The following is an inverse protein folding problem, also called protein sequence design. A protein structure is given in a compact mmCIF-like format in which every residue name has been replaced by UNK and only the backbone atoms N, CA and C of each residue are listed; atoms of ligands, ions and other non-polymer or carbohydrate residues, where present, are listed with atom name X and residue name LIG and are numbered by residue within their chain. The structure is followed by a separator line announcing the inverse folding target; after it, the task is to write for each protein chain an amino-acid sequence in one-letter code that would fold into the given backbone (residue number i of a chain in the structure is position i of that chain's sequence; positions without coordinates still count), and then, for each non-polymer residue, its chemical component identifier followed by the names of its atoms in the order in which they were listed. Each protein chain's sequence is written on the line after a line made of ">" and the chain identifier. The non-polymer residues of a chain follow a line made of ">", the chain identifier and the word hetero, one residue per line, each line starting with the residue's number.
data_IF_740866600950
#
_entry.id   IF_740866600950
#
_cell.length_a   1.000
_cell.length_b   1.000
_cell.length_c   1.000
_cell.angle_alpha   90.00
_cell.angle_beta   90.00
_cell.angle_gamma   90.00
#
_symmetry.space_group_name_H-M   'P 1'
#
loop_
_entity.id
_entity.type
_entity.pdbx_description
1 polymer ?
#
# COMPACT_ATOMS: atom_id res chain seq x y z
N UNK A 1 -23.25 -36.02 35.81
CA UNK A 1 -23.07 -35.10 34.26
C UNK A 1 -22.70 -33.68 34.54
N UNK A 2 -21.80 -33.59 35.39
CA UNK A 2 -20.86 -32.24 35.66
C UNK A 2 -19.35 -31.63 35.36
N UNK A 3 -18.28 -32.78 35.36
CA UNK A 3 -17.33 -32.95 35.28
C UNK A 3 -17.19 -32.53 33.76
N UNK A 4 -17.82 -32.92 32.62
CA UNK A 4 -17.05 -31.96 31.60
C UNK A 4 -17.46 -30.53 31.43
N UNK A 5 -18.65 -30.10 31.61
CA UNK A 5 -19.17 -28.51 31.58
C UNK A 5 -17.81 -27.75 32.69
N UNK A 6 -18.00 -28.58 33.79
CA UNK A 6 -16.92 -27.68 35.01
C UNK A 6 -15.10 -27.67 34.73
N UNK A 7 -14.51 -28.99 33.81
CA UNK A 7 -13.10 -28.87 33.74
C UNK A 7 -12.80 -28.51 32.27
N UNK A 8 -13.82 -29.25 31.38
CA UNK A 8 -13.57 -29.43 30.05
C UNK A 8 -14.26 -27.94 29.70
N UNK A 9 -14.90 -27.75 30.13
CA UNK A 9 -15.58 -26.13 29.03
C UNK A 9 -14.40 -25.19 29.63
N UNK A 10 -14.09 -25.02 30.47
CA UNK A 10 -13.23 -23.74 31.25
C UNK A 10 -11.92 -24.17 30.81
N UNK A 11 -10.91 -25.10 30.19
CA UNK A 11 -9.98 -25.44 29.86
C UNK A 11 -9.90 -25.41 28.27
N UNK A 12 -11.29 -25.32 27.33
CA UNK A 12 -11.74 -24.92 26.07
C UNK A 12 -11.54 -23.72 26.20
N UNK A 13 -11.73 -23.18 26.72
CA UNK A 13 -12.07 -21.08 26.58
C UNK A 13 -10.57 -20.84 26.86
N UNK A 14 -10.06 -20.89 27.88
CA UNK A 14 -8.77 -20.83 27.74
C UNK A 14 -7.52 -21.11 26.89
N UNK A 15 -7.85 -22.13 25.92
CA UNK A 15 -6.91 -22.85 24.79
C UNK A 15 -7.35 -22.19 23.53
N UNK A 16 -8.77 -21.81 23.82
CA UNK A 16 -9.18 -20.71 22.84
C UNK A 16 -8.69 -19.70 22.98
N UNK A 17 -8.47 -19.64 23.88
CA UNK A 17 -8.47 -18.00 24.16
C UNK A 17 -6.71 -17.56 23.92
N UNK A 18 -5.72 -18.77 24.14
CA UNK A 18 -4.50 -18.48 23.96
C UNK A 18 -4.69 -18.85 22.66
N UNK A 19 -5.07 -19.71 21.59
CA UNK A 19 -4.66 -19.96 20.42
C UNK A 19 -5.55 -17.98 19.93
N UNK A 20 -6.73 -17.99 20.61
CA UNK A 20 -6.73 -16.17 19.46
C UNK A 20 -6.18 -15.05 19.84
N UNK A 21 -5.06 -14.88 21.24
CA UNK A 21 -4.14 -14.39 21.66
C UNK A 21 -2.72 -14.54 20.80
N UNK A 22 -2.85 -15.95 20.40
CA UNK A 22 -1.44 -16.05 19.69
C UNK A 22 -1.47 -16.00 18.30
N UNK A 23 -2.93 -15.99 17.97
CA UNK A 23 -3.23 -15.67 16.34
C UNK A 23 -3.64 -14.41 15.92
N UNK A 24 -4.17 -13.30 17.20
CA UNK A 24 -3.69 -11.74 16.73
C UNK A 24 -2.70 -11.52 16.65
N UNK A 25 -1.66 -12.12 17.29
CA UNK A 25 -0.85 -11.34 17.44
C UNK A 25 0.46 -11.76 16.18
N UNK A 26 0.09 -13.43 16.06
CA UNK A 26 0.73 -13.88 15.25
C UNK A 26 0.39 -13.26 13.40
N UNK A 27 -1.05 -12.71 13.69
CA UNK A 27 -1.46 -12.35 11.85
C UNK A 27 -0.70 -10.91 11.87
N UNK A 28 -0.04 -10.20 12.32
CA UNK A 28 0.35 -9.03 12.43
C UNK A 28 1.79 -9.51 11.26
N UNK A 29 2.30 -10.45 11.75
CA UNK A 29 3.59 -11.10 11.00
C UNK A 29 3.54 -11.89 9.88
N UNK A 30 1.86 -12.05 9.72
CA UNK A 30 1.66 -12.85 8.35
C UNK A 30 2.20 -12.79 7.44
N UNK A 31 2.63 -13.06 6.12
CA UNK A 31 2.92 -12.46 4.39
C UNK A 31 1.41 -11.83 4.10
N UNK A 32 0.31 -12.23 4.40
CA UNK A 32 -0.35 -11.68 4.19
C UNK A 32 -1.55 -10.51 4.95
N UNK A 33 -0.74 -10.25 5.84
CA UNK A 33 -1.23 -8.68 6.23
C UNK A 33 -0.39 -7.85 5.41
N UNK A 34 1.22 -8.15 5.46
CA UNK A 34 2.05 -7.34 3.94
C UNK A 34 1.37 -7.31 2.36
N UNK A 35 0.32 -7.93 2.31
CA UNK A 35 -0.40 -8.75 0.89
C UNK A 35 -1.26 -6.67 0.68
N UNK A 36 -1.31 -5.98 1.76
CA UNK A 36 -1.80 -4.64 1.10
C UNK A 36 -0.87 -4.18 0.20
N UNK A 37 -1.88 -3.92 -0.98
CA UNK A 37 -1.50 -3.61 -2.69
C UNK A 37 -0.40 -2.32 -1.85
N UNK A 38 0.73 -2.62 -1.99
CA UNK A 38 2.11 -1.28 -2.21
C UNK A 38 1.60 0.18 -2.76
N UNK A 39 1.53 1.40 -2.23
CA UNK A 39 0.76 2.67 -2.87
C UNK A 39 1.63 2.55 -4.37
N UNK A 40 0.87 2.24 -5.08
CA UNK A 40 0.76 2.64 -6.83
C UNK A 40 1.30 3.90 -6.63
N UNK A 41 2.84 4.27 -7.18
CA UNK A 41 2.84 5.53 -7.48
C UNK A 41 1.95 6.23 -8.24
N UNK A 42 0.95 7.33 -7.31
CA UNK A 42 1.20 8.75 -8.09
C UNK A 42 2.15 8.40 -8.71
N UNK A 43 2.36 8.97 -9.88
CA UNK A 43 3.96 9.34 -10.65
C UNK A 43 4.00 10.83 -10.12
N UNK A 44 4.79 10.56 -8.87
CA UNK A 44 5.31 11.80 -8.72
C UNK A 44 6.22 12.70 -9.96
N UNK A 45 5.33 13.44 -10.40
CA UNK A 45 5.40 14.01 -11.30
C UNK A 45 7.41 14.94 -11.28
N UNK A 46 7.96 14.06 -10.89
CA UNK A 46 9.09 14.64 -11.40
C UNK A 46 9.11 15.86 -12.61
N UNK A 47 8.58 17.19 -12.57
CA UNK A 47 8.25 17.25 -13.31
C UNK A 47 8.46 16.90 -15.14
N UNK A 48 7.77 17.07 -15.42
CA UNK A 48 7.20 17.56 -16.59
C UNK A 48 6.92 19.04 -16.60
N UNK A 49 7.74 20.13 -16.79
CA UNK A 49 7.82 21.27 -17.13
C UNK A 49 7.51 21.32 -18.50
N UNK A 50 5.73 21.54 -18.43
CA UNK A 50 5.53 21.87 -19.28
C UNK A 50 5.49 23.57 -19.86
N UNK A 51 6.60 23.67 -20.37
CA UNK A 51 7.10 24.93 -20.49
C UNK A 51 7.36 25.30 -22.06
N UNK A 52 6.24 25.54 -22.71
CA UNK A 52 6.21 25.99 -24.32
C UNK A 52 7.77 26.65 -24.72
N UNK A 53 8.37 26.74 -23.72
CA UNK A 53 9.58 27.31 -23.96
C UNK A 53 10.86 26.83 -24.35
N UNK A 54 10.91 24.84 -24.45
CA UNK A 54 11.04 24.08 -24.86
C UNK A 54 11.20 23.80 -26.50
N UNK A 55 10.16 24.12 -26.72
CA UNK A 55 9.36 23.90 -28.03
C UNK A 55 10.45 24.84 -28.85
N UNK A 56 10.22 26.32 -28.57
CA UNK A 56 10.70 27.89 -29.30
C UNK A 56 12.19 27.49 -28.86
N UNK A 57 12.61 26.76 -28.23
CA UNK A 57 14.43 26.56 -28.51
C UNK A 57 14.49 25.51 -29.44
N UNK A 58 13.70 24.17 -29.92
CA UNK A 58 14.23 23.15 -30.48
C UNK A 58 13.68 23.71 -32.22
N UNK A 59 12.79 24.53 -32.34
CA UNK A 59 12.38 25.19 -33.88
C UNK A 59 13.22 26.32 -34.30
N UNK A 60 14.14 26.85 -33.24
CA UNK A 60 14.25 28.05 -33.82
C UNK A 60 13.80 29.13 -34.02
N UNK A 61 14.43 30.72 -33.73
CA UNK A 61 13.48 31.99 -34.13
C UNK A 61 13.86 31.86 -36.03
N UNK A 62 13.17 30.84 -36.39
CA UNK A 62 12.65 30.75 -37.70
C UNK A 62 11.21 31.37 -37.67
N UNK A 63 11.03 32.74 -37.36
CA UNK A 63 9.75 33.76 -37.42
C UNK A 63 10.15 34.95 -37.62
N UNK A 64 11.62 35.42 -38.01
CA UNK A 64 12.00 36.87 -38.14
C UNK A 64 13.24 37.09 -39.04
N UNK A 65 12.64 36.62 -40.04
CA UNK A 65 13.16 37.23 -41.11
C UNK A 65 12.73 36.34 -42.62
N UNK A 66 11.89 37.14 -43.62
CA UNK A 66 11.87 37.26 -44.89
C UNK A 66 10.63 37.48 -45.90
N UNK A 67 10.72 38.49 -46.80
CA UNK A 67 9.83 39.97 -46.99
C UNK A 67 8.46 39.72 -47.81
N UNK A 68 7.45 40.06 -47.71
CA UNK A 68 6.76 40.35 -48.71
C UNK A 68 5.79 42.14 -48.17
#
# INVERSE_FOLDING_TARGET
>A
MSFFRSYIAPLLIVLIFAVAMLAVSARIFLPSDMMAPAPLEEPISLGTPSSPALSDLLHGPTGTLVEG
#
